data_IF_405319953761
#
_entry.id   IF_405319953761
#
_cell.length_a   1.000
_cell.length_b   1.000
_cell.length_c   1.000
_cell.angle_alpha   90.00
_cell.angle_beta   90.00
_cell.angle_gamma   90.00
#
_symmetry.space_group_name_H-M   'P 1'
#
loop_
_entity.id
_entity.type
_entity.pdbx_description
1 polymer ?
#
# COMPACT_ATOMS: atom_id res chain seq x y z
N UNK A 1 22.34 -9.76 -5.64
CA UNK A 1 21.08 -10.16 -5.41
C UNK A 1 21.08 -9.19 -4.16
N UNK A 2 19.86 -9.08 -5.05
CA UNK A 2 18.98 -8.68 -2.95
C UNK A 2 18.47 -9.52 -2.23
N UNK A 3 19.22 -8.78 -1.17
CA UNK A 3 18.69 -9.94 -0.70
C UNK A 3 16.99 -9.98 -0.74
N UNK A 4 16.72 -10.79 0.08
CA UNK A 4 15.25 -10.98 0.24
C UNK A 4 14.80 -10.51 1.23
N UNK A 5 14.68 -9.68 1.90
CA UNK A 5 14.00 -9.39 3.36
C UNK A 5 12.78 -10.66 3.62
N UNK A 6 13.24 -11.00 4.72
CA UNK A 6 12.39 -11.68 5.37
C UNK A 6 10.76 -11.41 5.64
N UNK A 7 9.91 -10.65 5.05
CA UNK A 7 8.77 -10.14 4.96
C UNK A 7 7.97 -10.86 5.52
N UNK A 8 6.78 -10.47 6.75
CA UNK A 8 6.11 -11.64 7.38
C UNK A 8 4.70 -11.12 7.08
N UNK A 9 4.08 -12.03 5.66
CA UNK A 9 3.08 -11.63 4.89
C UNK A 9 1.52 -11.70 6.34
N UNK A 10 1.73 -12.54 6.97
CA UNK A 10 0.72 -12.40 8.07
C UNK A 10 0.29 -10.82 9.01
N UNK A 11 1.91 -10.12 8.58
CA UNK A 11 1.37 -8.85 9.34
C UNK A 11 0.86 -7.85 8.18
N UNK A 12 -0.08 -7.07 9.03
CA UNK A 12 -0.79 -6.43 8.37
C UNK A 12 -0.71 -4.76 8.73
N UNK A 13 -0.03 -4.18 8.02
CA UNK A 13 0.41 -2.38 8.76
C UNK A 13 -0.77 -1.46 8.73
N UNK A 14 -1.10 -1.91 7.64
CA UNK A 14 -2.68 -0.61 6.68
C UNK A 14 -3.92 -1.73 6.12
N UNK A 15 -4.86 -0.49 5.96
CA UNK A 15 -5.70 -1.44 5.11
C UNK A 15 -6.30 -0.68 4.41
N UNK A 16 -6.74 -0.50 3.01
CA UNK A 16 -7.39 0.42 2.29
C UNK A 16 -8.65 -0.53 1.78
N UNK A 17 -9.68 -0.24 1.68
CA UNK A 17 -10.74 -0.77 1.92
C UNK A 17 -11.47 -0.16 0.42
N UNK A 18 -11.73 -1.20 -0.19
CA UNK A 18 -12.28 -1.36 -2.08
C UNK A 18 -13.71 -1.65 -1.76
N UNK A 19 -14.92 -0.69 -2.23
CA UNK A 19 -15.74 -0.76 -2.17
C UNK A 19 -16.12 -2.07 -2.81
N UNK A 20 -16.79 -3.26 -2.16
CA UNK A 20 -17.35 -4.36 -3.02
C UNK A 20 -16.35 -5.30 -3.44
N UNK A 21 -15.43 -4.99 -3.03
CA UNK A 21 -14.58 -6.02 -3.44
C UNK A 21 -12.98 -6.51 -3.09
N UNK A 22 -13.25 -5.76 -1.57
CA UNK A 22 -12.48 -6.08 -0.41
C UNK A 22 -11.52 -5.70 0.16
N UNK A 23 -9.78 -5.08 0.33
CA UNK A 23 -9.10 -4.22 1.01
C UNK A 23 -8.28 -4.41 0.38
N UNK A 24 -7.11 -3.77 0.55
CA UNK A 24 -6.33 -3.62 0.11
C UNK A 24 -5.14 -3.80 1.30
N UNK A 25 -4.30 -4.70 1.50
CA UNK A 25 -3.48 -5.49 3.05
C UNK A 25 -2.01 -4.13 2.64
N UNK A 26 -1.23 -3.92 3.50
CA UNK A 26 -0.43 -3.35 3.41
C UNK A 26 0.45 -4.24 4.47
N UNK A 27 1.56 -4.49 4.00
CA UNK A 27 2.26 -5.38 4.79
C UNK A 27 4.06 -4.54 5.31
N UNK A 28 4.35 -4.29 4.07
CA UNK A 28 5.64 -3.43 4.75
C UNK A 28 5.93 -2.16 3.86
N UNK A 29 6.87 -1.63 4.05
CA UNK A 29 7.60 -0.12 3.68
C UNK A 29 8.93 -0.51 3.62
N UNK A 30 9.38 0.13 2.44
CA UNK A 30 10.53 -0.28 2.16
C UNK A 30 11.57 1.34 1.55
N UNK A 31 11.62 2.54 3.09
CA UNK A 31 11.71 3.37 2.91
C UNK A 31 12.95 3.41 1.68
N UNK A 32 13.99 2.53 1.75
CA UNK A 32 15.31 3.19 0.99
C UNK A 32 14.88 2.93 -0.52
N UNK A 33 13.45 2.13 -0.88
CA UNK A 33 13.54 2.10 -2.05
C UNK A 33 12.29 2.66 -2.41
N UNK A 34 11.38 3.16 -1.36
CA UNK A 34 10.30 4.11 -1.76
C UNK A 34 9.28 2.63 -2.37
N UNK A 35 9.10 1.96 -1.73
CA UNK A 35 7.90 0.76 -2.11
C UNK A 35 7.08 0.63 -0.83
N UNK A 36 6.33 -0.07 -1.23
CA UNK A 36 5.62 -0.54 -0.56
C UNK A 36 5.23 -1.89 -1.19
N UNK A 37 5.02 -3.13 0.20
CA UNK A 37 4.47 -4.28 -0.37
C UNK A 37 2.98 -4.36 0.09
N UNK A 38 2.34 -4.82 -0.86
CA UNK A 38 0.76 -4.56 -0.87
C UNK A 38 -0.16 -5.75 -1.45
N UNK A 39 -1.20 -6.44 -1.04
CA UNK A 39 -1.82 -7.40 -1.44
C UNK A 39 -3.29 -6.89 -1.59
N UNK A 40 -4.13 -7.83 -2.55
CA UNK A 40 -5.80 -7.21 -2.44
C UNK A 40 -6.07 -8.59 -2.02
N UNK A 41 -6.33 -8.67 -0.57
CA UNK A 41 -6.84 -9.38 0.26
C UNK A 41 -5.88 -10.54 0.69
N UNK A 42 -5.09 -10.08 0.52
CA UNK A 42 -4.28 -10.99 1.08
C UNK A 42 -3.64 -11.79 0.00
N UNK A 43 -3.73 -11.51 -1.32
CA UNK A 43 -3.46 -12.66 -2.20
C UNK A 43 -2.48 -11.84 -3.32
N UNK A 44 -1.34 -12.30 -3.67
CA UNK A 44 -0.51 -11.90 -4.72
C UNK A 44 0.19 -10.69 -4.09
N UNK A 45 0.67 -10.46 -3.21
CA UNK A 45 1.64 -9.40 -2.86
C UNK A 45 2.50 -9.40 -4.13
N UNK A 46 2.66 -7.61 -4.08
CA UNK A 46 3.51 -7.29 -4.59
C UNK A 46 4.45 -5.80 -4.71
N UNK A 47 5.81 -5.69 -4.18
CA UNK A 47 5.64 -4.48 -4.16
C UNK A 47 5.96 -3.19 -5.14
N UNK A 48 4.98 -2.11 -4.61
CA UNK A 48 4.64 -0.98 -5.71
C UNK A 48 5.72 -0.11 -5.37
N UNK A 49 6.25 0.78 -6.35
CA UNK A 49 6.54 2.05 -6.40
C UNK A 49 5.50 3.12 -5.48
N UNK A 50 5.83 3.76 -4.72
CA UNK A 50 5.50 5.02 -4.01
C UNK A 50 5.34 6.48 -5.29
N UNK A 51 4.29 6.64 -6.04
CA UNK A 51 3.86 7.65 -6.57
C UNK A 51 3.24 8.76 -6.25
N UNK A 52 3.26 10.21 -6.67
CA UNK A 52 2.22 11.25 -6.47
C UNK A 52 1.38 11.21 -7.66
N UNK A 53 -0.23 11.73 -7.00
CA UNK A 53 -1.07 12.14 -7.99
C UNK A 53 -1.74 13.04 -7.08
N UNK A 54 -2.37 13.84 -8.39
CA UNK A 54 -3.48 14.71 -8.03
C UNK A 54 -4.44 14.67 -8.04
N UNK A 55 -4.94 14.85 -6.38
CA UNK A 55 -6.41 13.58 -6.28
C UNK A 55 -7.62 15.05 -6.17
N UNK A 56 -8.38 15.10 -7.65
CA UNK A 56 -9.58 15.92 -7.34
C UNK A 56 -10.52 15.87 -6.02
N UNK A 57 -10.50 15.13 -5.33
CA UNK A 57 -11.46 15.11 -3.95
C UNK A 57 -10.89 16.08 -3.33
N UNK A 58 -9.12 16.00 -3.05
CA UNK A 58 -8.64 17.07 -2.02
C UNK A 58 -7.98 18.60 -2.76
N UNK A 59 -8.06 18.55 -3.84
CA UNK A 59 -7.75 19.50 -4.55
C UNK A 59 -5.78 19.17 -4.33
N UNK A 60 -5.57 18.26 -4.02
CA UNK A 60 -3.61 18.17 -3.81
C UNK A 60 -3.41 17.00 -4.35
N UNK A 61 -1.85 17.41 -4.42
CA UNK A 61 -1.37 15.91 -4.65
C UNK A 61 -0.68 15.41 -4.13
N UNK A 62 -1.59 13.99 -3.95
CA UNK A 62 -1.15 13.18 -2.43
C UNK A 62 -0.11 11.67 -2.81
N UNK A 63 0.67 11.49 -2.06
CA UNK A 63 1.48 10.53 -1.84
C UNK A 63 0.91 8.96 -1.93
N UNK A 64 0.85 8.01 -2.61
CA UNK A 64 0.39 7.20 -2.53
C UNK A 64 0.86 6.03 -3.71
N UNK A 65 0.51 4.90 -3.84
CA UNK A 65 1.24 3.79 -4.38
C UNK A 65 -0.11 3.37 -5.67
N UNK A 66 0.33 2.68 -6.52
CA UNK A 66 -0.19 1.86 -7.75
C UNK A 66 -0.71 0.75 -7.45
N UNK A 67 -1.69 -0.17 -7.11
CA UNK A 67 -1.79 -1.68 -7.39
C UNK A 67 -2.75 -1.93 -8.20
N UNK A 68 -2.07 -2.53 -9.20
CA UNK A 68 -3.25 -2.76 -10.20
C UNK A 68 -3.42 -1.90 -10.86
N UNK A 69 -4.56 -1.61 -11.29
CA UNK A 69 -5.09 -0.07 -12.44
C UNK A 69 -5.66 0.74 -11.07
N UNK A 70 -5.60 0.78 -9.72
CA UNK A 70 -5.89 1.72 -8.60
C UNK A 70 -4.93 2.39 -7.96
N UNK A 71 -5.04 3.63 -8.23
CA UNK A 71 -4.05 4.74 -7.09
C UNK A 71 -4.22 4.89 -5.69
N UNK A 72 -4.00 4.21 -4.65
CA UNK A 72 -3.82 4.28 -3.29
C UNK A 72 -3.11 5.10 -2.51
N UNK A 73 -3.40 6.35 -2.02
CA UNK A 73 -3.40 7.60 -1.40
C UNK A 73 -2.87 7.18 0.06
N UNK A 74 -1.69 7.26 0.90
CA UNK A 74 -1.36 6.59 1.67
C UNK A 74 -2.36 7.28 2.82
N UNK A 75 -3.10 8.51 2.42
CA UNK A 75 -3.60 9.45 3.39
C UNK A 75 -4.67 8.68 4.25
N UNK A 76 -5.29 7.69 3.11
CA UNK A 76 -6.39 6.90 3.15
C UNK A 76 -6.25 5.75 3.95
N UNK A 77 -4.93 5.35 4.04
CA UNK A 77 -4.66 3.84 4.51
C UNK A 77 -5.08 3.67 5.86
N UNK A 78 -5.91 3.03 6.34
CA UNK A 78 -6.50 3.34 8.07
C UNK A 78 -5.73 2.02 8.26
N UNK A 79 -4.70 2.56 9.06
CA UNK A 79 -3.55 1.84 10.05
C UNK A 79 -4.21 1.06 10.98
N UNK A 80 -3.95 -0.14 11.41
CA UNK A 80 -4.16 -1.20 12.47
C UNK A 80 -3.11 -1.22 13.66
N UNK A 81 -2.14 -0.65 13.65
CA UNK A 81 -1.75 -1.41 14.57
C UNK A 81 -1.44 -0.47 15.68
N UNK A 82 -1.10 -0.68 16.48
CA UNK A 82 -1.28 0.65 17.19
C UNK A 82 0.26 0.42 18.00
N UNK A 83 1.09 0.30 18.17
CA UNK A 83 1.74 0.73 19.28
C UNK A 83 2.34 0.54 19.75
#
# INVERSE_FOLDING_TARGET
MAEIKMVDLNTVIGVYSLCNTGAVLVHAIDYAEDKILASINGENPEWCAMTEEYMEVTGETELGFTLGSFFIPLCEVMRFYSG
#
